data_IF_176965527826
#
_entry.id   IF_176965527826
#
_cell.length_a   1.000
_cell.length_b   1.000
_cell.length_c   1.000
_cell.angle_alpha   90.00
_cell.angle_beta   90.00
_cell.angle_gamma   90.00
#
_symmetry.space_group_name_H-M   'P 1'
#
loop_
_entity.id
_entity.type
_entity.pdbx_description
1 polymer ?
#
# COMPACT_ATOMS: atom_id res chain seq x y z
N UNK A 1 24.92 68.23 27.69
CA UNK A 1 24.06 68.80 28.01
C UNK A 1 22.78 68.77 27.54
N UNK A 2 22.02 67.94 28.90
CA UNK A 2 20.67 68.75 29.76
C UNK A 2 19.62 69.02 28.65
N UNK A 3 18.26 68.56 28.59
CA UNK A 3 17.62 68.75 29.40
C UNK A 3 16.16 67.97 28.53
N UNK A 4 15.41 67.02 30.01
CA UNK A 4 13.73 66.94 29.60
C UNK A 4 13.41 67.81 30.50
N UNK A 5 12.10 68.54 30.19
CA UNK A 5 11.11 67.22 30.57
C UNK A 5 9.49 68.54 30.24
N UNK A 6 8.52 67.25 30.26
CA UNK A 6 6.98 67.61 30.82
C UNK A 6 6.04 67.38 29.44
N UNK A 7 4.86 66.88 29.86
CA UNK A 7 4.02 66.68 30.19
C UNK A 7 2.71 67.46 29.05
N UNK A 8 1.42 66.75 28.71
CA UNK A 8 0.38 65.84 29.69
C UNK A 8 -0.81 65.33 28.41
N UNK A 9 -0.90 63.96 29.44
CA UNK A 9 -2.96 63.75 28.82
C UNK A 9 -3.70 63.51 28.04
N UNK A 10 -4.00 62.47 27.35
CA UNK A 10 -5.87 62.89 26.91
C UNK A 10 -5.95 61.72 26.88
N UNK A 11 -7.04 60.71 27.54
CA UNK A 11 -7.62 59.92 27.29
C UNK A 11 -8.07 59.33 26.07
N UNK A 12 -8.38 58.05 25.86
CA UNK A 12 -9.52 57.05 25.55
C UNK A 12 -9.59 56.46 24.45
N UNK A 13 -10.43 55.00 24.50
CA UNK A 13 -10.40 54.39 24.07
C UNK A 13 -9.99 53.53 22.81
N UNK A 14 -10.30 51.91 23.88
CA UNK A 14 -10.91 50.73 23.10
C UNK A 14 -10.57 50.81 21.51
N UNK A 15 -9.50 49.35 21.34
CA UNK A 15 -9.87 48.32 20.49
C UNK A 15 -9.03 47.10 21.22
N UNK A 16 -9.00 46.03 21.39
CA UNK A 16 -8.08 44.93 22.00
C UNK A 16 -8.05 44.36 20.56
N UNK A 17 -7.34 44.27 19.76
CA UNK A 17 -7.31 42.65 18.96
C UNK A 17 -5.54 42.27 19.44
N UNK A 18 -6.03 41.22 20.53
CA UNK A 18 -4.44 40.00 20.92
C UNK A 18 -4.63 39.18 19.61
N UNK A 19 -3.51 39.12 18.86
CA UNK A 19 -3.14 38.13 17.76
C UNK A 19 -2.59 37.10 18.69
N UNK A 20 -3.13 36.03 18.85
CA UNK A 20 -2.94 34.91 19.12
C UNK A 20 -1.76 33.93 18.60
N UNK A 21 -0.40 33.95 19.24
CA UNK A 21 0.48 33.10 18.21
C UNK A 21 0.24 31.59 18.33
N UNK A 22 -0.34 31.14 16.61
CA UNK A 22 -0.92 29.65 16.33
C UNK A 22 -0.22 28.78 17.10
N UNK A 23 -1.32 28.29 17.52
CA UNK A 23 -0.82 26.85 17.72
C UNK A 23 -0.74 26.01 16.95
N UNK A 24 0.11 25.40 17.16
CA UNK A 24 0.84 24.14 15.90
C UNK A 24 0.18 22.78 16.14
N UNK A 25 -0.71 22.85 14.92
CA UNK A 25 -1.64 21.65 14.93
C UNK A 25 -1.18 20.85 14.58
N UNK A 26 -1.05 19.97 15.37
CA UNK A 26 -0.12 18.46 15.79
C UNK A 26 -1.33 17.65 15.01
N UNK A 27 -0.74 16.87 14.08
CA UNK A 27 -1.34 16.17 12.68
C UNK A 27 -2.15 15.00 13.97
N UNK A 28 -3.96 15.20 13.36
CA UNK A 28 -4.81 14.04 14.24
C UNK A 28 -4.45 12.79 13.70
N UNK A 29 -3.39 12.03 14.68
CA UNK A 29 -3.52 10.47 14.12
C UNK A 29 -3.90 9.96 15.44
N UNK A 30 -5.48 9.82 15.49
CA UNK A 30 -6.46 9.26 16.50
C UNK A 30 -7.74 8.17 15.60
N UNK A 31 -7.55 7.67 15.23
CA UNK A 31 -8.22 6.01 15.07
C UNK A 31 -9.03 5.82 16.61
N UNK A 32 -10.35 6.64 16.54
CA UNK A 32 -11.37 7.03 17.61
C UNK A 32 -11.18 5.08 18.08
N UNK A 33 -10.75 4.81 18.85
CA UNK A 33 -10.66 2.91 19.92
C UNK A 33 -11.82 2.54 19.43
N UNK A 34 -13.01 3.35 19.33
CA UNK A 34 -14.45 2.74 19.37
C UNK A 34 -15.39 2.13 17.93
N UNK A 35 -14.16 2.58 16.88
CA UNK A 35 -14.96 2.30 15.70
C UNK A 35 -14.40 0.74 15.22
N UNK A 36 -15.48 -0.01 15.52
CA UNK A 36 -15.39 -1.40 14.55
C UNK A 36 -14.78 -1.16 12.84
N UNK A 37 -13.26 -1.59 12.29
CA UNK A 37 -13.67 -1.86 11.19
C UNK A 37 -14.51 -2.09 10.55
N UNK A 38 -15.21 -2.04 9.29
CA UNK A 38 -15.23 -3.06 8.35
C UNK A 38 -15.16 -3.28 7.32
N UNK A 39 -15.23 -4.31 6.31
CA UNK A 39 -14.55 -4.33 4.91
C UNK A 39 -15.02 -3.19 4.71
N UNK A 40 -14.69 -2.65 2.95
CA UNK A 40 -14.52 -1.63 2.30
C UNK A 40 -14.14 -0.08 2.54
N UNK A 41 -13.82 -0.32 4.41
CA UNK A 41 -13.58 0.80 4.77
C UNK A 41 -11.88 1.30 4.14
N UNK A 42 -11.52 2.66 4.33
CA UNK A 42 -9.91 3.44 4.13
C UNK A 42 -9.70 3.53 5.65
N UNK A 43 -8.52 3.29 5.74
CA UNK A 43 -7.97 3.36 7.11
C UNK A 43 -6.08 3.86 6.84
N UNK A 44 -5.17 5.08 7.44
CA UNK A 44 -4.61 5.53 7.26
C UNK A 44 -3.47 4.83 8.51
N UNK A 45 -1.94 4.26 7.81
CA UNK A 45 -1.15 3.98 8.92
C UNK A 45 -0.17 3.77 8.05
N UNK A 46 0.94 4.04 8.60
CA UNK A 46 2.14 4.51 8.13
C UNK A 46 2.84 5.58 6.77
N UNK A 47 4.08 5.25 6.31
CA UNK A 47 4.26 6.71 5.41
C UNK A 47 5.39 6.21 4.57
N UNK A 48 5.14 6.20 3.10
CA UNK A 48 5.71 5.73 2.21
C UNK A 48 5.90 6.77 0.69
N UNK A 49 6.98 6.90 0.16
CA UNK A 49 8.74 6.64 0.84
C UNK A 49 9.34 7.70 1.80
N UNK A 50 7.98 8.64 2.00
CA UNK A 50 8.56 9.83 2.83
C UNK A 50 7.45 10.31 4.11
N UNK A 51 8.01 10.57 5.08
CA UNK A 51 6.97 10.67 6.16
C UNK A 51 5.96 11.69 6.32
N UNK A 52 6.28 12.02 5.08
CA UNK A 52 4.70 13.28 4.69
C UNK A 52 3.85 12.65 3.69
N UNK A 53 4.26 11.26 3.42
CA UNK A 53 3.05 10.59 2.14
C UNK A 53 2.51 9.64 3.12
N UNK A 54 1.22 9.43 4.16
CA UNK A 54 0.89 8.71 4.12
C UNK A 54 0.21 7.66 3.45
N UNK A 55 0.23 5.99 4.21
CA UNK A 55 -0.67 5.25 3.01
C UNK A 55 -1.88 5.13 3.84
N UNK A 56 -2.48 4.90 2.27
CA UNK A 56 -4.08 4.65 2.48
C UNK A 56 -3.97 2.85 2.26
N UNK A 57 -4.90 2.33 3.01
CA UNK A 57 -5.43 0.92 3.21
C UNK A 57 -6.74 0.84 3.52
N UNK A 58 -6.97 -0.15 2.38
CA UNK A 58 -8.38 -0.63 2.14
C UNK A 58 -8.59 -1.77 3.08
N UNK A 59 -9.84 -1.97 3.98
CA UNK A 59 -9.90 -3.11 4.63
C UNK A 59 -10.41 -4.22 3.99
N UNK A 60 -10.20 -5.71 3.48
CA UNK A 60 -10.88 -6.42 2.88
C UNK A 60 -11.86 -7.53 3.92
N UNK A 61 -11.18 -7.77 4.82
CA UNK A 61 -11.73 -8.21 5.91
C UNK A 61 -11.60 -8.16 7.02
N UNK A 62 -12.79 -8.80 7.83
CA UNK A 62 -12.42 -8.62 9.63
C UNK A 62 -12.45 -9.53 10.40
N UNK A 63 -11.69 -10.27 11.66
CA UNK A 63 -11.63 -11.23 11.99
C UNK A 63 -11.57 -11.29 13.86
N UNK A 64 -12.07 -11.21 14.72
CA UNK A 64 -11.77 -10.80 15.72
C UNK A 64 -11.44 -9.53 15.63
N UNK A 65 -10.23 -9.48 16.44
CA UNK A 65 -9.53 -7.96 17.13
C UNK A 65 -8.45 -8.00 16.17
N UNK A 66 -9.14 -8.67 14.96
CA UNK A 66 -7.99 -8.07 13.47
C UNK A 66 -8.80 -7.48 12.24
N UNK A 67 -7.59 -7.45 11.47
CA UNK A 67 -8.10 -6.63 10.04
C UNK A 67 -7.23 -7.11 9.02
N UNK A 68 -7.79 -7.93 7.63
CA UNK A 68 -6.91 -7.40 6.51
C UNK A 68 -6.93 -5.99 5.72
N UNK A 69 -5.93 -6.12 5.63
CA UNK A 69 -5.24 -4.69 5.11
C UNK A 69 -4.92 -4.88 3.95
N UNK A 70 -4.73 -3.77 2.62
CA UNK A 70 -4.11 -3.60 1.16
C UNK A 70 -3.92 -2.12 0.94
N UNK A 71 -3.32 -1.80 0.60
CA UNK A 71 -2.84 -0.80 0.16
C UNK A 71 -3.86 -0.35 -1.09
N UNK A 72 -4.12 0.85 -0.94
CA UNK A 72 -4.83 1.53 -2.03
C UNK A 72 -4.25 1.76 -3.20
N UNK A 73 -3.23 1.97 -3.36
CA UNK A 73 -2.76 2.14 -4.82
C UNK A 73 -1.58 1.13 -4.28
N UNK A 74 -0.58 0.99 -6.06
CA UNK A 74 0.94 0.36 -6.20
C UNK A 74 1.75 1.70 -5.55
N UNK A 75 2.11 1.12 -4.52
CA UNK A 75 3.65 2.36 -3.43
C UNK A 75 4.38 2.13 -4.14
N UNK A 76 5.38 1.32 -4.80
CA UNK A 76 6.45 1.05 -5.61
C UNK A 76 6.59 0.35 -6.55
N UNK A 77 7.79 0.12 -7.00
CA UNK A 77 8.18 -0.81 -8.44
C UNK A 77 9.45 -1.51 -7.64
N UNK A 78 9.42 -2.59 -7.38
CA UNK A 78 10.65 -3.77 -7.26
C UNK A 78 10.46 -4.76 -7.98
N UNK A 79 11.36 -5.38 -8.62
CA UNK A 79 11.21 -6.74 -9.53
C UNK A 79 10.70 -7.83 -7.92
N UNK A 80 10.00 -8.86 -8.24
CA UNK A 80 9.26 -9.88 -7.51
C UNK A 80 10.74 -10.76 -7.00
N UNK A 81 11.84 -11.05 -8.02
CA UNK A 81 13.14 -11.24 -7.46
C UNK A 81 14.52 -10.41 -8.37
N UNK A 82 15.50 -9.84 -7.28
CA UNK A 82 16.07 -9.12 -8.48
C UNK A 82 17.07 -9.94 -9.26
N UNK A 83 17.24 -11.63 -8.92
CA UNK A 83 18.41 -11.98 -9.93
C UNK A 83 17.11 -12.85 -11.12
N UNK A 84 17.06 -12.92 -11.94
CA UNK A 84 16.59 -13.87 -12.97
C UNK A 84 16.83 -15.47 -12.56
N UNK A 85 16.27 -16.19 -12.66
CA UNK A 85 16.33 -17.25 -12.37
C UNK A 85 14.43 -18.31 -11.67
N UNK A 86 14.13 -19.26 -11.38
CA UNK A 86 13.36 -19.84 -10.43
C UNK A 86 13.27 -19.34 -8.72
N UNK A 87 12.06 -18.80 -8.70
CA UNK A 87 11.63 -17.82 -7.48
C UNK A 87 10.30 -18.28 -7.04
N UNK A 88 9.95 -19.05 -5.57
CA UNK A 88 9.15 -18.82 -5.31
C UNK A 88 9.26 -17.57 -4.27
N UNK A 89 8.06 -17.51 -3.36
CA UNK A 89 7.32 -16.52 -2.61
C UNK A 89 8.36 -16.22 -1.40
N UNK A 90 8.39 -17.84 -0.92
CA UNK A 90 9.08 -17.66 -0.13
C UNK A 90 11.00 -17.17 -0.39
N UNK A 91 11.56 -17.57 -0.93
CA UNK A 91 12.81 -17.27 -1.50
C UNK A 91 13.22 -15.96 -2.21
N UNK A 92 11.43 -15.27 -2.81
CA UNK A 92 12.02 -13.79 -3.30
C UNK A 92 12.62 -12.84 -2.34
N UNK A 93 13.07 -11.87 -3.36
CA UNK A 93 14.00 -10.70 -3.00
C UNK A 93 12.44 -9.48 -2.55
N UNK A 94 11.46 -10.27 -3.66
CA UNK A 94 10.27 -8.76 -2.60
C UNK A 94 10.06 -9.21 -1.69
N UNK A 95 9.63 -10.05 -1.10
CA UNK A 95 9.07 -10.79 0.21
C UNK A 95 10.25 -10.61 1.38
N UNK A 96 11.63 -10.65 1.34
CA UNK A 96 12.60 -10.18 2.29
C UNK A 96 12.25 -8.32 2.05
N UNK A 97 12.48 -7.48 1.32
CA UNK A 97 12.31 -6.49 1.14
C UNK A 97 10.99 -5.91 2.04
N UNK A 98 9.80 -6.58 1.49
CA UNK A 98 8.76 -6.20 2.14
C UNK A 98 8.60 -6.47 3.70
N UNK A 99 9.41 -7.26 4.13
CA UNK A 99 9.75 -7.33 5.69
C UNK A 99 10.88 -7.14 6.50
N UNK A 100 11.49 -6.02 5.46
CA UNK A 100 13.03 -5.85 6.10
C UNK A 100 12.66 -4.34 5.60
N UNK A 101 13.03 -3.67 4.75
CA UNK A 101 13.30 -2.43 4.16
C UNK A 101 11.94 -1.62 4.27
N UNK A 102 10.70 -2.31 3.69
CA UNK A 102 9.87 -2.00 3.26
C UNK A 102 9.20 -1.22 4.69
N UNK A 103 9.12 -2.33 5.76
CA UNK A 103 8.31 -2.78 7.18
C UNK A 103 8.60 -1.66 7.78
N UNK A 104 10.44 -1.85 8.22
CA UNK A 104 11.17 -0.61 9.08
C UNK A 104 11.14 0.84 8.55
N UNK A 105 10.96 0.99 7.19
CA UNK A 105 10.99 2.29 6.92
C UNK A 105 9.65 2.86 6.77
N UNK A 106 8.42 2.34 6.41
CA UNK A 106 7.11 2.73 6.61
C UNK A 106 6.22 2.88 7.69
N UNK A 107 6.92 2.17 9.28
CA UNK A 107 6.23 1.92 10.24
C UNK A 107 6.73 2.38 11.18
N UNK A 108 6.37 2.96 12.25
CA UNK A 108 7.23 3.48 13.68
C UNK A 108 7.00 2.00 14.37
N UNK A 109 7.84 1.75 15.38
CA UNK A 109 8.09 0.76 16.35
C UNK A 109 6.62 0.36 17.14
N UNK A 110 5.51 0.78 17.25
CA UNK A 110 4.14 1.05 17.88
C UNK A 110 3.26 0.38 16.34
N UNK A 111 2.69 1.14 15.30
CA UNK A 111 2.73 0.31 14.55
C UNK A 111 3.34 -1.14 13.76
N UNK A 112 3.92 -1.29 13.55
CA UNK A 112 4.68 -2.42 13.80
C UNK A 112 4.43 -3.65 14.64
N UNK A 113 4.05 -3.22 15.94
CA UNK A 113 4.11 -3.76 16.67
C UNK A 113 2.26 -4.30 16.90
N UNK A 114 1.60 -3.44 16.11
CA UNK A 114 0.18 -3.97 16.07
C UNK A 114 0.25 -4.84 14.40
N UNK A 115 1.19 -4.90 13.62
CA UNK A 115 1.06 -5.37 12.50
C UNK A 115 1.63 -7.40 13.26
N UNK A 116 0.08 -8.10 12.84
CA UNK A 116 0.37 -8.85 13.20
C UNK A 116 1.39 -9.98 12.28
N UNK A 117 2.23 -11.18 12.73
CA UNK A 117 3.03 -11.91 11.99
C UNK A 117 1.86 -12.95 11.67
N UNK A 118 1.94 -12.91 10.09
CA UNK A 118 0.41 -13.78 9.69
C UNK A 118 1.54 -15.54 9.08
N UNK A 119 0.61 -16.19 9.19
CA UNK A 119 1.00 -17.58 8.39
C UNK A 119 0.34 -17.12 6.96
N UNK A 120 1.19 -17.53 5.92
CA UNK A 120 1.01 -17.46 4.38
C UNK A 120 1.03 -18.64 3.66
N UNK A 121 -0.04 -18.98 3.01
CA UNK A 121 -0.23 -20.40 2.65
C UNK A 121 -0.12 -20.23 1.02
N UNK A 122 1.15 -20.35 0.53
CA UNK A 122 1.48 -20.84 -0.91
C UNK A 122 1.44 -22.03 -1.39
N UNK A 123 0.74 -22.88 -0.94
CA UNK A 123 0.34 -23.80 -1.56
C UNK A 123 -0.54 -23.89 -2.41
N UNK A 124 -0.58 -25.32 -3.91
CA UNK A 124 -1.35 -25.08 -4.93
C UNK A 124 -2.82 -24.12 -5.18
N UNK A 125 -3.36 -24.44 -3.80
CA UNK A 125 -4.74 -23.84 -4.28
C UNK A 125 -4.95 -22.22 -3.70
N UNK A 126 -3.78 -21.79 -3.59
CA UNK A 126 -3.44 -20.31 -3.79
C UNK A 126 -2.61 -19.73 -5.51
N UNK A 127 -2.07 -20.68 -6.16
CA UNK A 127 -2.63 -20.42 -7.39
C UNK A 127 -3.67 -20.18 -8.69
N UNK A 128 -2.83 -19.41 -9.97
CA UNK A 128 -3.79 -19.64 -10.79
C UNK A 128 -4.27 -21.11 -11.33
N UNK A 129 -5.27 -21.26 -11.34
CA UNK A 129 -6.08 -22.81 -11.65
C UNK A 129 -6.11 -23.04 -12.86
N UNK A 130 -5.04 -22.24 -13.89
CA UNK A 130 -4.43 -22.15 -15.58
C UNK A 130 -3.28 -22.89 -15.63
N UNK A 131 -2.46 -22.74 -14.22
CA UNK A 131 -0.97 -22.89 -14.35
C UNK A 131 -0.66 -23.66 -12.78
N UNK A 132 -0.11 -24.93 -13.71
CA UNK A 132 0.29 -25.80 -12.34
C UNK A 132 1.87 -25.38 -11.84
N UNK A 133 1.97 -25.04 -11.24
CA UNK A 133 3.23 -24.24 -10.63
C UNK A 133 3.20 -24.23 -9.29
N UNK A 134 4.11 -24.86 -8.63
CA UNK A 134 4.90 -24.94 -7.40
C UNK A 134 5.10 -23.44 -6.84
N UNK A 135 4.09 -22.97 -5.95
CA UNK A 135 4.13 -22.27 -4.45
C UNK A 135 5.52 -21.83 -3.99
N UNK A 136 5.51 -23.34 -3.68
CA UNK A 136 7.10 -23.14 -2.77
C UNK A 136 6.38 -23.25 -1.24
N UNK A 137 7.22 -23.40 -0.45
CA UNK A 137 6.84 -23.24 1.34
C UNK A 137 5.97 -22.05 1.53
N UNK A 138 5.25 -22.22 2.56
CA UNK A 138 4.65 -21.61 3.15
C UNK A 138 5.47 -20.78 4.29
N UNK A 139 4.73 -18.96 4.78
CA UNK A 139 6.07 -18.57 5.19
C UNK A 139 5.35 -17.80 6.45
N UNK A 140 6.05 -17.51 7.14
CA UNK A 140 5.47 -16.00 8.21
C UNK A 140 5.81 -14.93 7.90
N UNK A 141 5.03 -13.63 7.44
CA UNK A 141 5.32 -12.62 7.27
C UNK A 141 4.52 -11.47 7.96
N UNK A 142 5.05 -10.64 8.53
CA UNK A 142 3.91 -8.97 8.56
C UNK A 142 3.44 -8.39 7.42
N UNK A 143 4.59 -8.31 6.52
CA UNK A 143 3.78 -8.21 5.14
C UNK A 143 4.30 -8.65 3.92
N UNK A 144 3.13 -8.89 3.15
CA UNK A 144 2.94 -9.82 2.09
C UNK A 144 2.14 -9.23 1.21
N UNK A 145 2.39 -10.27 -0.51
CA UNK A 145 1.30 -9.70 -1.56
C UNK A 145 0.08 -10.64 -1.06
N UNK A 146 -1.25 -10.46 -1.93
CA UNK A 146 -2.16 -11.22 -1.81
C UNK A 146 -1.51 -12.50 -3.14
N UNK A 147 -2.42 -13.71 -3.14
CA UNK A 147 -2.37 -15.03 -3.68
C UNK A 147 -3.60 -14.47 -4.58
N UNK A 148 -2.88 -15.59 -5.83
CA UNK A 148 -4.29 -15.17 -7.03
C UNK A 148 -5.72 -15.54 -6.24
N UNK A 149 -5.75 -16.73 -5.53
CA UNK A 149 -7.04 -17.18 -5.10
C UNK A 149 -7.49 -16.02 -3.97
N UNK A 150 -6.69 -15.11 -3.13
CA UNK A 150 -6.84 -14.11 -2.41
C UNK A 150 -7.51 -13.22 -3.38
N UNK A 151 -6.73 -12.52 -4.54
CA UNK A 151 -7.45 -11.34 -4.83
C UNK A 151 -8.61 -12.11 -5.95
N UNK A 152 -8.67 -13.15 -6.51
CA UNK A 152 -9.92 -13.18 -7.16
C UNK A 152 -10.96 -13.10 -5.95
N UNK A 153 -11.08 -13.81 -4.60
CA UNK A 153 -12.09 -13.25 -3.62
C UNK A 153 -12.09 -12.28 -3.33
N UNK A 154 -11.71 -11.10 -3.10
CA UNK A 154 -11.86 -9.86 -2.83
C UNK A 154 -12.14 -8.92 -4.17
N UNK A 155 -11.06 -9.52 -5.35
CA UNK A 155 -11.13 -8.19 -6.27
C UNK A 155 -11.98 -8.95 -7.66
N UNK A 156 -12.56 -10.13 -7.60
CA UNK A 156 -13.03 -10.84 -8.32
C UNK A 156 -12.64 -10.77 -10.06
N UNK A 157 -11.34 -10.58 -10.09
CA UNK A 157 -10.20 -10.65 -11.09
C UNK A 157 -10.32 -11.64 -11.97
N UNK A 158 -10.39 -11.33 -13.32
CA UNK A 158 -10.42 -11.69 -14.52
C UNK A 158 -9.68 -12.79 -14.72
N UNK A 159 -9.78 -13.72 -15.39
CA UNK A 159 -9.32 -14.48 -16.22
C UNK A 159 -8.21 -13.89 -17.16
N UNK A 160 -6.86 -14.24 -17.88
CA UNK A 160 -6.02 -13.95 -19.08
C UNK A 160 -6.90 -14.10 -19.75
N UNK A 161 -6.80 -12.72 -20.42
CA UNK A 161 -6.97 -12.11 -21.66
C UNK A 161 -8.25 -11.33 -21.86
N UNK A 162 -9.23 -11.33 -20.52
CA UNK A 162 -10.98 -10.88 -20.25
C UNK A 162 -10.34 -9.75 -19.10
N UNK A 163 -11.47 -8.59 -19.67
CA UNK A 163 -11.08 -7.64 -19.25
C UNK A 163 -11.97 -8.04 -17.44
N UNK A 164 -11.22 -7.42 -16.57
CA UNK A 164 -11.83 -7.67 -15.53
C UNK A 164 -12.24 -6.37 -14.54
N UNK A 165 -12.96 -6.08 -13.65
CA UNK A 165 -13.63 -5.53 -12.76
C UNK A 165 -12.80 -4.35 -12.36
N UNK A 166 -13.45 -3.20 -12.64
CA UNK A 166 -12.70 -1.82 -12.07
C UNK A 166 -12.18 -1.95 -10.93
N UNK A 167 -13.15 -2.45 -9.74
CA UNK A 167 -12.60 -2.87 -8.35
C UNK A 167 -10.87 -3.11 -8.17
N UNK A 168 -10.46 -4.28 -9.42
CA UNK A 168 -9.43 -5.11 -9.19
C UNK A 168 -8.44 -3.69 -9.98
N UNK A 169 -8.69 -2.79 -10.63
CA UNK A 169 -7.81 -1.69 -11.09
C UNK A 169 -7.58 -0.77 -9.94
N UNK A 170 -5.88 -0.38 -9.94
CA UNK A 170 -5.45 0.77 -9.01
C UNK A 170 -4.74 1.48 -9.95
N UNK A 171 -4.55 2.35 -9.57
CA UNK A 171 -3.64 3.39 -9.98
C UNK A 171 -2.20 3.59 -9.25
N UNK A 172 -0.47 3.60 -9.62
CA UNK A 172 0.19 3.80 -8.90
C UNK A 172 -0.01 5.26 -7.81
N UNK A 173 1.18 5.06 -7.18
CA UNK A 173 1.53 6.71 -6.21
C UNK A 173 2.69 6.94 -7.00
N UNK A 174 2.12 8.69 -6.86
CA UNK A 174 3.13 9.13 -7.79
C UNK A 174 5.12 8.87 -7.81
N UNK A 175 5.15 8.23 -6.53
CA UNK A 175 5.97 8.10 -6.61
C UNK A 175 6.65 6.42 -7.28
N UNK A 176 5.57 5.71 -7.05
CA UNK A 176 5.69 4.49 -8.22
C UNK A 176 5.96 5.06 -9.68
N UNK A 177 5.24 5.89 -10.22
CA UNK A 177 5.54 6.31 -11.50
C UNK A 177 6.46 6.96 -11.54
N UNK A 178 6.66 8.05 -11.10
CA UNK A 178 8.10 8.69 -10.88
C UNK A 178 9.17 7.40 -11.15
N UNK A 179 9.47 6.14 -10.43
CA UNK A 179 9.67 5.00 -10.46
C UNK A 179 10.09 4.22 -11.54
N UNK A 180 8.62 4.29 -12.77
CA UNK A 180 8.84 3.68 -13.83
C UNK A 180 7.66 2.51 -13.92
N UNK A 181 6.71 2.35 -12.95
CA UNK A 181 5.37 2.35 -12.69
C UNK A 181 4.81 1.69 -14.29
N UNK A 182 4.52 0.74 -14.88
CA UNK A 182 3.72 0.69 -15.70
C UNK A 182 2.58 1.54 -15.59
N UNK A 183 2.11 1.86 -16.75
CA UNK A 183 0.81 3.14 -16.44
C UNK A 183 0.00 3.29 -18.05
N UNK A 184 -1.26 2.31 -17.95
CA UNK A 184 -1.78 2.34 -18.81
C UNK A 184 -3.04 3.33 -19.19
N UNK A 185 -2.81 3.93 -20.80
CA UNK A 185 -3.67 5.11 -20.84
C UNK A 185 -4.84 4.54 -20.93
N UNK A 186 -5.52 2.93 -21.70
CA UNK A 186 -6.59 2.32 -22.25
C UNK A 186 -7.87 1.96 -20.77
N UNK A 187 -6.81 1.59 -20.05
CA UNK A 187 -7.73 1.31 -18.70
C UNK A 187 -7.68 2.25 -17.45
N UNK A 188 -8.48 2.07 -16.81
CA UNK A 188 -9.15 3.18 -15.51
C UNK A 188 -9.59 2.38 -14.48
N UNK A 189 -9.61 2.95 -13.61
CA UNK A 189 -9.99 2.56 -12.00
C UNK A 189 -11.15 3.25 -12.01
N UNK A 190 -11.85 2.86 -10.82
CA UNK A 190 -13.27 3.34 -10.70
C UNK A 190 -13.39 4.78 -10.52
N UNK A 191 -12.22 5.52 -10.61
CA UNK A 191 -12.18 6.81 -10.19
C UNK A 191 -11.48 7.55 -11.00
N UNK A 192 -11.31 6.83 -12.61
CA UNK A 192 -11.36 8.03 -13.58
C UNK A 192 -9.55 7.93 -13.92
N UNK A 193 -8.93 7.19 -12.91
CA UNK A 193 -7.56 7.55 -13.01
C UNK A 193 -6.83 6.30 -14.12
N UNK A 194 -5.57 6.70 -14.22
CA UNK A 194 -4.44 5.58 -15.07
C UNK A 194 -4.58 4.43 -14.23
N UNK A 195 -4.22 3.21 -15.01
CA UNK A 195 -4.29 1.90 -14.09
C UNK A 195 -2.87 1.28 -14.15
N UNK A 196 -2.81 0.57 -13.41
CA UNK A 196 -1.43 0.26 -13.46
C UNK A 196 -1.58 -1.75 -13.09
N UNK A 197 -0.64 -2.14 -13.40
CA UNK A 197 -0.34 -3.72 -12.92
C UNK A 197 0.22 -3.92 -11.60
N UNK A 198 0.41 -4.96 -10.96
CA UNK A 198 0.77 -4.86 -9.42
C UNK A 198 0.95 -6.64 -9.41
N UNK A 199 1.47 -6.73 -8.58
CA UNK A 199 2.15 -8.26 -7.96
C UNK A 199 1.23 -9.00 -7.23
N UNK A 200 1.19 -10.03 -7.33
CA UNK A 200 0.69 -11.47 -6.45
C UNK A 200 1.63 -12.19 -5.58
N UNK A 201 2.16 -12.65 -5.20
CA UNK A 201 2.93 -13.79 -4.58
C UNK A 201 3.03 -15.16 -5.23
N UNK A 202 1.89 -15.36 -5.89
CA UNK A 202 1.81 -16.66 -6.40
C UNK A 202 2.38 -16.65 -7.94
N UNK A 203 2.98 -17.71 -8.14
CA UNK A 203 4.00 -18.00 -9.44
C UNK A 203 3.47 -17.59 -10.35
N UNK A 204 3.92 -17.46 -11.72
CA UNK A 204 3.44 -17.42 -13.10
C UNK A 204 3.38 -18.92 -13.49
N UNK A 205 3.22 -18.87 -14.94
CA UNK A 205 3.01 -20.54 -15.76
C UNK A 205 4.24 -21.72 -15.82
N UNK A 206 5.31 -21.05 -14.54
CA UNK A 206 6.51 -21.41 -14.35
C UNK A 206 7.04 -20.29 -13.20
N UNK A 207 8.50 -20.97 -12.56
CA UNK A 207 8.61 -19.98 -11.47
C UNK A 207 9.91 -18.91 -11.60
N UNK A 208 9.46 -19.10 -13.35
CA UNK A 208 10.91 -17.65 -13.57
C UNK A 208 9.82 -16.38 -13.75
N UNK A 209 8.37 -16.69 -13.65
CA UNK A 209 7.70 -15.60 -13.91
C UNK A 209 6.50 -15.33 -12.73
N UNK A 210 6.28 -14.47 -12.20
CA UNK A 210 5.39 -14.43 -10.75
C UNK A 210 4.26 -13.68 -11.32
N UNK A 211 2.90 -13.90 -11.11
CA UNK A 211 1.32 -13.83 -11.08
C UNK A 211 1.35 -12.52 -10.94
N UNK A 212 0.88 -11.30 -11.43
CA UNK A 212 0.14 -10.02 -11.18
C UNK A 212 -1.73 -10.03 -11.60
N UNK A 213 -1.43 -8.70 -11.55
CA UNK A 213 -2.82 -8.28 -11.92
C UNK A 213 -2.48 -7.13 -12.43
N UNK A 214 -3.28 -7.35 -13.97
CA UNK A 214 -2.88 -6.57 -15.25
C UNK A 214 -3.72 -4.83 -15.05
N UNK A 215 -3.39 -4.30 -15.88
CA UNK A 215 -4.46 -2.59 -15.53
C UNK A 215 -5.52 -3.25 -16.02
N UNK A 216 -5.73 -3.96 -16.97
CA UNK A 216 -7.26 -4.35 -17.62
C UNK A 216 -7.97 -5.16 -16.19
N UNK A 217 -7.61 -5.44 -15.18
CA UNK A 217 -7.70 -5.78 -14.17
C UNK A 217 -8.22 -7.68 -13.92
N UNK A 218 -7.35 -8.61 -14.99
CA UNK A 218 -7.64 -9.71 -14.74
C UNK A 218 -6.17 -9.84 -14.75
N UNK A 219 -5.58 -11.55 -13.89
CA UNK A 219 -4.87 -12.15 -13.87
C UNK A 219 -3.95 -12.13 -15.06
N UNK A 220 -2.44 -11.73 -15.11
CA UNK A 220 -1.73 -12.40 -15.91
C UNK A 220 -0.59 -12.39 -15.24
N UNK A 221 1.01 -12.95 -15.89
CA UNK A 221 2.34 -12.71 -15.55
C UNK A 221 3.00 -11.86 -15.64
N UNK A 222 4.44 -11.54 -15.28
CA UNK A 222 5.83 -11.15 -15.23
C UNK A 222 6.79 -11.64 -15.09
N UNK A 223 7.57 -11.60 -15.88
CA UNK A 223 9.36 -12.10 -15.58
C UNK A 223 9.65 -11.23 -14.15
N UNK A 224 10.19 -12.48 -12.92
CA UNK A 224 10.06 -12.53 -11.64
C UNK A 224 11.08 -10.74 -11.98
N UNK A 225 12.24 -10.90 -12.52
CA UNK A 225 13.39 -9.57 -12.85
C UNK A 225 11.98 -8.16 -13.34
N UNK A 226 11.41 -8.35 -13.74
CA UNK A 226 10.59 -6.90 -14.45
C UNK A 226 10.72 -6.27 -13.40
N UNK A 227 10.99 -4.78 -14.12
CA UNK A 227 10.94 -3.53 -12.66
C UNK A 227 9.99 -2.64 -12.81
N UNK A 228 8.33 -2.75 -13.74
CA UNK A 228 7.94 -1.89 -14.14
C UNK A 228 6.65 -1.92 -13.44
N UNK A 229 6.48 -3.38 -13.04
CA UNK A 229 5.08 -3.77 -11.71
C UNK A 229 5.17 -3.16 -10.44
N UNK A 230 4.12 -2.35 -9.79
CA UNK A 230 3.70 -2.13 -8.62
C UNK A 230 3.86 -3.11 -7.96
N UNK A 231 4.82 -2.74 -6.78
CA UNK A 231 3.83 -3.20 -5.35
C UNK A 231 3.12 -2.85 -4.49
N UNK A 232 1.75 -3.89 -4.17
CA UNK A 232 0.85 -3.40 -3.53
C UNK A 232 0.61 -4.53 -2.32
N UNK A 233 1.26 -4.01 -0.90
CA UNK A 233 1.46 -4.98 0.01
C UNK A 233 0.03 -5.15 0.55
N UNK A 234 -0.38 -6.23 1.59
CA UNK A 234 -0.98 -6.36 2.75
C UNK A 234 -0.60 -6.74 3.87
N UNK A 235 -1.39 -6.70 4.95
CA UNK A 235 -1.51 -7.05 6.16
C UNK A 235 -2.21 -7.32 7.20
N UNK A 236 -1.72 -8.07 7.92
CA UNK A 236 -2.94 -8.21 8.90
C UNK A 236 -2.62 -7.78 10.45
#
# INVERSE_FOLDING_TARGET
DIHTPYWNSGADTDTDTGADPGEAVAPKSATNPSQTLQPGQNVTMGHYPKASDSITWQVLDVQGDKALLIAQKGLDVQPYNTKYGSVTWETSSLRDWLNTTFLNGAFTDEEQKAIRTTYVDNGKAQGCDLWDTDGGNNTQDKVFLLSYAEAKKYFDIATPGIDGPEKARIQPTKYAADQGAYVSEEFKTADGKDATRWWLRSPGCNQLDAACVHSRGCVGEQMCSNKDTCVRPAMW
#
